data_IF_243105155641
#
_entry.id   IF_243105155641
#
_cell.length_a   1.000
_cell.length_b   1.000
_cell.length_c   1.000
_cell.angle_alpha   90.00
_cell.angle_beta   90.00
_cell.angle_gamma   90.00
#
_symmetry.space_group_name_H-M   'P 1'
#
loop_
_entity.id
_entity.type
_entity.pdbx_description
1 polymer ?
#
# COMPACT_ATOMS: atom_id res chain seq x y z
N UNK A 1 -41.37 -6.73 -34.94
CA UNK A 1 -40.32 -6.99 -33.42
C UNK A 1 -39.49 -6.54 -33.86
N UNK A 2 -39.18 -5.07 -33.17
CA UNK A 2 -38.65 -3.86 -33.40
C UNK A 2 -37.18 -4.49 -32.87
N UNK A 3 -36.06 -4.38 -33.84
CA UNK A 3 -34.47 -3.97 -33.21
C UNK A 3 -34.92 -2.80 -33.30
N UNK A 4 -34.09 -2.18 -31.68
CA UNK A 4 -33.78 -0.77 -30.97
C UNK A 4 -32.57 -1.13 -31.28
N UNK A 5 -31.92 0.07 -32.36
CA UNK A 5 -30.73 0.31 -32.73
C UNK A 5 -30.39 1.37 -31.55
N UNK A 6 -29.36 1.04 -30.74
CA UNK A 6 -28.68 1.87 -29.35
C UNK A 6 -27.98 3.03 -30.44
N UNK A 7 -28.74 4.20 -30.35
CA UNK A 7 -28.22 5.51 -30.91
C UNK A 7 -28.19 6.09 -29.55
N UNK A 8 -27.05 5.90 -28.47
CA UNK A 8 -26.95 7.00 -27.77
C UNK A 8 -25.84 7.76 -27.77
N UNK A 9 -25.02 9.06 -27.70
CA UNK A 9 -24.19 10.00 -27.63
C UNK A 9 -23.21 10.13 -28.16
N UNK A 10 -23.22 10.76 -29.67
CA UNK A 10 -22.62 11.70 -30.58
C UNK A 10 -23.31 12.79 -29.95
N UNK A 11 -22.82 13.03 -28.72
CA UNK A 11 -22.81 14.57 -27.82
C UNK A 11 -22.11 15.38 -29.35
N UNK A 12 -23.44 16.81 -29.41
CA UNK A 12 -22.50 17.43 -30.50
C UNK A 12 -21.11 18.40 -29.74
N UNK A 13 -20.37 18.17 -30.26
CA UNK A 13 -18.88 18.70 -29.96
C UNK A 13 -18.60 19.79 -30.47
N UNK A 14 -19.36 20.51 -31.69
CA UNK A 14 -18.75 21.24 -32.64
C UNK A 14 -19.81 22.75 -31.83
N UNK A 15 -20.19 23.18 -31.00
CA UNK A 15 -20.49 24.49 -30.43
C UNK A 15 -19.77 25.17 -29.41
N UNK A 16 -18.55 24.55 -29.10
CA UNK A 16 -17.63 24.62 -27.47
C UNK A 16 -16.83 25.45 -28.03
N UNK A 17 -16.54 26.99 -28.39
CA UNK A 17 -15.45 28.17 -28.54
C UNK A 17 -14.34 27.27 -28.11
N UNK A 18 -13.18 26.92 -28.65
CA UNK A 18 -11.61 26.16 -28.03
C UNK A 18 -10.97 27.76 -28.16
N UNK A 19 -10.36 27.49 -26.98
CA UNK A 19 -9.05 28.57 -27.14
C UNK A 19 -8.12 28.65 -27.25
N UNK A 20 -7.70 28.71 -28.80
CA UNK A 20 -6.52 28.24 -29.59
C UNK A 20 -5.03 29.08 -29.09
N UNK A 21 -4.05 28.34 -29.16
CA UNK A 21 -2.47 29.52 -29.21
C UNK A 21 -2.43 30.27 -29.92
N UNK A 22 -1.47 31.43 -30.20
CA UNK A 22 -1.43 32.47 -31.06
C UNK A 22 -0.62 31.84 -31.86
N UNK A 23 -1.01 31.62 -33.35
CA UNK A 23 -0.08 31.27 -34.23
C UNK A 23 -0.86 29.82 -34.88
N UNK A 24 -1.67 29.48 -34.35
CA UNK A 24 -2.69 28.30 -34.56
C UNK A 24 -3.59 28.04 -35.23
N UNK A 25 -4.51 28.41 -36.56
CA UNK A 25 -5.72 28.23 -36.68
C UNK A 25 -6.72 27.28 -36.63
N UNK A 26 -7.88 27.17 -36.84
CA UNK A 26 -8.78 26.35 -35.90
C UNK A 26 -8.65 24.89 -37.18
N UNK A 27 -8.10 25.38 -38.39
CA UNK A 27 -8.17 24.14 -39.78
C UNK A 27 -6.90 22.81 -38.88
N UNK A 28 -5.96 23.71 -38.29
CA UNK A 28 -4.80 23.58 -38.12
C UNK A 28 -4.89 22.69 -36.60
N UNK A 29 -5.66 22.54 -35.63
CA UNK A 29 -6.14 22.43 -34.41
C UNK A 29 -7.02 21.07 -35.16
N UNK A 30 -8.08 21.28 -35.95
CA UNK A 30 -9.31 20.07 -36.22
C UNK A 30 -8.12 19.01 -36.77
N UNK A 31 -7.18 18.88 -38.06
CA UNK A 31 -6.40 18.13 -37.95
C UNK A 31 -5.18 17.48 -36.92
N UNK A 32 -4.79 18.29 -36.41
CA UNK A 32 -4.41 17.55 -35.06
C UNK A 32 -5.03 17.06 -34.29
N UNK A 33 -6.15 17.51 -33.66
CA UNK A 33 -7.16 16.72 -32.93
C UNK A 33 -7.14 15.05 -33.52
N UNK A 34 -8.06 15.26 -34.85
CA UNK A 34 -8.45 14.05 -35.43
C UNK A 34 -6.94 12.91 -35.92
N UNK A 35 -6.43 13.64 -36.31
CA UNK A 35 -5.15 12.61 -36.90
C UNK A 35 -4.14 12.43 -35.62
N UNK A 36 -4.18 12.76 -34.10
CA UNK A 36 -3.06 12.42 -33.52
C UNK A 36 -3.33 12.94 -31.93
N UNK A 37 -4.09 13.94 -31.90
CA UNK A 37 -4.36 14.05 -30.19
C UNK A 37 -5.68 13.00 -29.46
N UNK A 38 -6.35 12.66 -30.57
CA UNK A 38 -7.36 12.00 -29.84
C UNK A 38 -6.83 10.29 -30.55
N UNK A 39 -6.53 9.67 -31.15
CA UNK A 39 -5.72 8.62 -31.04
C UNK A 39 -4.97 8.57 -30.03
N UNK A 40 -3.60 9.90 -29.86
CA UNK A 40 -2.74 9.77 -28.43
C UNK A 40 -4.13 9.47 -27.37
N UNK A 41 -4.43 10.42 -27.06
CA UNK A 41 -5.28 10.05 -25.40
C UNK A 41 -5.83 8.88 -25.40
N UNK A 42 -7.11 8.42 -26.68
CA UNK A 42 -7.43 7.03 -26.93
C UNK A 42 -6.81 5.71 -26.00
N UNK A 43 -5.33 5.94 -26.41
CA UNK A 43 -4.60 4.84 -26.33
C UNK A 43 -3.71 4.59 -24.74
N UNK A 44 -3.85 6.00 -24.55
CA UNK A 44 -3.11 6.25 -23.24
C UNK A 44 -4.63 5.68 -21.95
N UNK A 45 -5.76 6.03 -22.34
CA UNK A 45 -6.73 6.21 -21.52
C UNK A 45 -7.22 4.08 -21.86
N UNK A 46 -6.94 3.66 -23.02
CA UNK A 46 -6.83 2.22 -23.23
C UNK A 46 -6.23 1.71 -22.11
N UNK A 47 -4.64 1.87 -21.96
CA UNK A 47 -3.63 1.88 -20.92
C UNK A 47 -4.30 1.95 -19.55
N UNK A 48 -4.25 3.29 -19.23
CA UNK A 48 -5.32 3.23 -18.14
C UNK A 48 -6.48 2.15 -17.55
N UNK A 49 -7.38 2.06 -18.28
CA UNK A 49 -8.51 1.11 -18.53
C UNK A 49 -8.15 -0.61 -17.92
N UNK A 50 -7.04 -0.99 -18.35
CA UNK A 50 -6.08 -2.15 -18.07
C UNK A 50 -5.37 -2.00 -16.63
N UNK A 51 -5.04 -1.03 -16.75
CA UNK A 51 -4.00 -0.49 -15.29
C UNK A 51 -5.09 -0.49 -14.18
N UNK A 52 -6.23 -0.12 -14.22
CA UNK A 52 -7.16 0.04 -13.06
C UNK A 52 -7.80 -1.47 -12.31
N UNK A 53 -7.18 -2.81 -13.45
CA UNK A 53 -7.64 -3.50 -13.37
C UNK A 53 -6.43 -4.84 -12.49
N UNK A 54 -5.37 -4.38 -12.64
CA UNK A 54 -4.00 -4.78 -11.89
C UNK A 54 -3.89 -3.96 -10.50
N UNK A 55 -3.85 -4.74 -9.87
CA UNK A 55 -3.82 -4.45 -8.03
C UNK A 55 -2.35 -3.72 -7.91
N UNK A 56 -2.82 -2.64 -7.28
CA UNK A 56 -1.23 -1.78 -7.40
C UNK A 56 -0.65 -2.39 -5.69
N UNK A 57 -1.29 -3.32 -5.34
CA UNK A 57 -0.32 -3.58 -4.19
C UNK A 57 1.18 -5.14 -4.57
N UNK A 58 2.08 -4.45 -4.46
CA UNK A 58 3.16 -5.49 -4.47
C UNK A 58 2.61 -6.71 -3.66
N UNK A 59 1.93 -6.85 -2.37
CA UNK A 59 1.98 -7.53 -1.46
C UNK A 59 0.50 -8.60 -2.52
N UNK A 60 -0.10 -8.08 -3.26
CA UNK A 60 -1.20 -8.52 -3.65
C UNK A 60 -1.00 -9.36 -4.89
N UNK A 61 0.24 -8.40 -5.98
CA UNK A 61 1.03 -9.43 -6.62
C UNK A 61 2.28 -10.55 -6.02
N UNK A 62 2.31 -10.55 -5.05
CA UNK A 62 3.36 -11.18 -4.84
C UNK A 62 2.72 -12.54 -3.80
N UNK A 63 1.16 -12.94 -3.34
CA UNK A 63 0.60 -14.07 -2.96
C UNK A 63 -0.17 -13.83 -3.45
N UNK A 64 -0.70 -13.15 -4.76
CA UNK A 64 -2.35 -13.70 -5.66
C UNK A 64 -1.94 -15.19 -6.25
N UNK A 65 -3.05 -15.73 -6.69
CA UNK A 65 -2.97 -17.08 -6.73
C UNK A 65 -2.22 -17.25 -8.25
N UNK A 66 -1.92 -18.24 -8.84
CA UNK A 66 -1.42 -18.73 -10.47
C UNK A 66 -2.09 -18.12 -11.00
N UNK A 67 -3.40 -18.10 -11.40
CA UNK A 67 -4.64 -17.92 -12.14
C UNK A 67 -4.47 -16.26 -11.97
N UNK A 68 -4.41 -15.37 -10.92
CA UNK A 68 -4.43 -14.18 -11.17
C UNK A 68 -3.26 -13.51 -11.06
N UNK A 69 -2.29 -14.17 -11.13
CA UNK A 69 -0.67 -13.80 -11.93
C UNK A 69 -1.16 -13.76 -13.07
N UNK A 70 -1.59 -14.67 -13.71
CA UNK A 70 -1.71 -15.01 -15.25
C UNK A 70 -2.44 -13.68 -16.29
N UNK A 71 -3.18 -13.66 -15.58
CA UNK A 71 -4.21 -12.05 -15.85
C UNK A 71 -3.28 -10.65 -16.01
N UNK A 72 -2.98 -10.97 -14.47
CA UNK A 72 -1.93 -9.76 -14.10
C UNK A 72 -0.77 -9.51 -15.42
N UNK A 73 0.35 -10.30 -15.82
CA UNK A 73 0.81 -10.59 -16.41
C UNK A 73 0.67 -10.60 -17.97
N UNK A 74 -0.78 -11.09 -18.22
CA UNK A 74 -1.50 -10.92 -19.66
C UNK A 74 -1.96 -9.28 -19.66
N UNK A 75 -2.52 -8.69 -18.65
CA UNK A 75 -2.89 -7.08 -18.73
C UNK A 75 -1.54 -6.10 -18.79
N UNK A 76 -0.41 -6.82 -18.03
CA UNK A 76 0.69 -5.78 -18.22
C UNK A 76 1.19 -5.71 -19.16
N UNK A 77 1.54 -7.28 -19.78
CA UNK A 77 1.86 -7.59 -21.38
C UNK A 77 1.27 -6.91 -22.59
N UNK A 78 -0.56 -6.75 -22.18
CA UNK A 78 -1.29 -5.61 -23.25
C UNK A 78 -0.75 -4.25 -22.90
N UNK A 79 -0.24 -3.76 -21.64
CA UNK A 79 -0.01 -2.39 -21.62
C UNK A 79 1.25 -2.08 -22.34
N UNK A 80 2.13 -3.05 -22.36
CA UNK A 80 3.28 -2.71 -23.11
C UNK A 80 3.24 -2.49 -24.57
N UNK A 81 2.18 -3.63 -24.79
CA UNK A 81 1.93 -3.85 -26.60
C UNK A 81 1.57 -2.38 -26.83
N UNK A 82 0.85 -1.66 -26.35
CA UNK A 82 -0.04 -0.51 -26.45
C UNK A 82 0.84 0.52 -26.30
N UNK A 83 1.67 0.40 -25.72
CA UNK A 83 2.29 1.36 -25.63
C UNK A 83 3.54 1.43 -26.75
N UNK A 84 4.28 0.17 -27.16
CA UNK A 84 5.16 0.19 -27.93
C UNK A 84 4.55 -0.18 -29.32
N UNK A 85 3.22 -0.12 -29.60
CA UNK A 85 2.56 -0.81 -30.98
C UNK A 85 1.90 0.85 -31.71
N UNK A 86 1.05 1.46 -30.44
CA UNK A 86 0.14 2.60 -30.79
C UNK A 86 0.85 3.38 -29.86
N UNK A 87 0.96 3.92 -28.94
CA UNK A 87 1.30 5.24 -28.88
C UNK A 87 2.92 5.51 -28.69
N UNK A 88 3.72 4.58 -28.94
CA UNK A 88 5.12 5.35 -29.59
C UNK A 88 4.78 6.02 -31.19
N UNK A 89 3.90 4.80 -31.69
CA UNK A 89 4.31 5.59 -33.41
C UNK A 89 3.27 6.86 -33.16
N UNK A 90 2.15 7.30 -32.58
CA UNK A 90 1.48 8.54 -32.26
C UNK A 90 2.05 9.58 -31.75
N UNK A 91 3.42 9.27 -31.12
CA UNK A 91 4.16 10.33 -30.47
C UNK A 91 5.28 10.71 -31.42
N UNK A 92 5.34 10.11 -32.70
CA UNK A 92 6.71 10.12 -33.68
C UNK A 92 6.28 11.58 -34.20
N UNK A 93 5.35 11.56 -35.02
CA UNK A 93 4.43 12.92 -35.64
C UNK A 93 4.68 14.05 -34.70
N UNK A 94 5.37 15.02 -35.04
CA UNK A 94 5.43 16.72 -33.96
C UNK A 94 3.92 16.85 -34.07
N UNK A 95 3.70 17.71 -32.98
CA UNK A 95 2.47 18.66 -33.00
C UNK A 95 2.52 19.70 -33.78
N UNK A 96 1.69 20.74 -34.56
CA UNK A 96 1.54 22.05 -35.04
C UNK A 96 2.00 23.34 -33.61
N UNK A 97 0.89 23.33 -32.75
CA UNK A 97 0.48 23.38 -31.27
C UNK A 97 1.92 23.28 -30.16
N UNK A 98 3.07 24.49 -29.96
CA UNK A 98 3.87 24.17 -29.27
C UNK A 98 3.40 23.71 -27.45
N UNK A 99 2.60 24.27 -27.14
CA UNK A 99 2.54 23.55 -25.46
C UNK A 99 2.06 21.84 -25.41
N UNK A 100 1.68 21.56 -26.79
CA UNK A 100 1.09 20.16 -26.80
C UNK A 100 2.73 19.62 -27.63
N UNK A 101 3.35 19.97 -28.42
CA UNK A 101 4.52 19.73 -28.86
C UNK A 101 5.87 18.97 -28.10
N UNK A 102 5.43 20.11 -26.70
CA UNK A 102 6.80 19.94 -25.78
C UNK A 102 6.42 18.97 -24.93
N UNK A 103 4.55 18.56 -24.29
CA UNK A 103 4.08 17.63 -23.77
C UNK A 103 4.49 15.98 -24.31
N UNK A 104 4.11 16.09 -25.96
CA UNK A 104 4.39 15.30 -26.62
C UNK A 104 6.00 14.69 -26.96
N UNK A 105 6.77 15.84 -27.03
CA UNK A 105 8.28 15.48 -26.75
C UNK A 105 8.66 14.96 -25.35
N UNK A 106 8.23 15.55 -24.34
CA UNK A 106 8.58 14.68 -23.23
C UNK A 106 8.00 13.56 -22.77
N UNK A 107 6.85 12.83 -23.55
CA UNK A 107 6.60 12.09 -23.86
C UNK A 107 7.11 10.69 -24.57
N UNK A 108 7.89 10.97 -25.85
CA UNK A 108 8.70 10.22 -26.73
C UNK A 108 9.32 9.98 -26.01
N UNK A 109 10.44 10.77 -24.73
CA UNK A 109 11.37 10.50 -24.20
C UNK A 109 11.37 9.42 -23.32
N UNK A 110 10.08 9.46 -22.62
CA UNK A 110 9.52 8.75 -21.30
C UNK A 110 9.64 7.59 -21.96
N UNK A 111 9.00 7.59 -23.18
CA UNK A 111 8.84 6.07 -24.02
C UNK A 111 10.06 5.40 -24.01
N UNK A 112 11.63 6.20 -24.50
CA UNK A 112 12.67 5.60 -24.90
C UNK A 112 13.09 5.65 -23.81
N UNK A 113 13.22 5.65 -22.49
CA UNK A 113 13.45 5.95 -20.79
C UNK A 113 12.45 4.04 -20.80
N UNK A 114 11.47 3.85 -21.20
CA UNK A 114 10.63 2.75 -20.82
C UNK A 114 11.03 1.27 -21.60
N UNK A 115 11.35 2.26 -22.98
CA UNK A 115 11.50 1.01 -23.87
C UNK A 115 12.73 0.51 -23.46
N UNK A 116 13.88 1.00 -23.22
CA UNK A 116 15.38 0.83 -22.49
C UNK A 116 15.45 0.13 -20.89
N UNK A 117 14.24 -0.26 -20.27
CA UNK A 117 14.10 -0.45 -18.79
C UNK A 117 12.88 -1.59 -18.92
N UNK A 118 12.30 -0.89 -18.63
CA UNK A 118 10.64 -2.04 -18.49
C UNK A 118 9.87 -3.03 -19.65
N UNK A 119 9.90 -2.46 -20.59
CA UNK A 119 9.20 -3.13 -22.00
C UNK A 119 10.71 -4.02 -22.21
N UNK A 120 11.71 -3.44 -22.52
CA UNK A 120 13.18 -4.59 -22.84
C UNK A 120 13.04 -6.12 -21.60
N UNK A 121 12.86 -5.26 -20.34
CA UNK A 121 12.74 -6.73 -18.92
C UNK A 121 11.49 -7.65 -19.43
N UNK A 122 10.34 -7.07 -19.51
CA UNK A 122 8.76 -7.74 -19.88
C UNK A 122 9.05 -8.50 -21.28
N UNK A 123 9.70 -8.06 -22.20
CA UNK A 123 9.87 -8.53 -23.61
C UNK A 123 11.09 -9.98 -23.57
N UNK A 124 11.83 -10.31 -22.15
CA UNK A 124 12.33 -11.23 -22.50
C UNK A 124 11.44 -12.70 -21.69
N UNK A 125 10.29 -12.62 -21.59
CA UNK A 125 9.21 -13.73 -21.04
C UNK A 125 8.48 -13.83 -21.21
N UNK A 126 7.76 -15.33 -21.83
CA UNK A 126 6.97 -15.41 -22.90
C UNK A 126 5.55 -15.28 -22.11
N UNK A 127 4.59 -14.82 -23.41
CA UNK A 127 3.26 -14.36 -22.79
C UNK A 127 2.52 -15.76 -22.29
N UNK A 128 2.92 -16.84 -22.42
CA UNK A 128 2.41 -17.94 -21.22
C UNK A 128 3.43 -18.08 -20.13
N UNK A 129 3.17 -17.70 -19.33
CA UNK A 129 3.46 -18.32 -17.80
C UNK A 129 4.08 -19.78 -17.62
N UNK A 130 5.04 -19.89 -17.54
CA UNK A 130 5.41 -21.39 -16.90
C UNK A 130 5.27 -21.36 -15.59
N UNK A 131 5.38 -22.43 -14.87
CA UNK A 131 5.40 -22.32 -13.10
C UNK A 131 6.56 -22.44 -12.78
N UNK A 132 7.79 -22.39 -13.16
CA UNK A 132 8.88 -22.56 -13.11
C UNK A 132 9.37 -20.81 -12.82
N UNK A 133 8.62 -20.22 -13.90
CA UNK A 133 9.35 -18.29 -14.05
C UNK A 133 7.74 -17.88 -12.80
N UNK A 134 7.24 -17.97 -11.98
CA UNK A 134 5.98 -17.34 -11.29
C UNK A 134 6.85 -16.77 -10.36
N UNK A 135 7.75 -17.06 -9.51
CA UNK A 135 8.28 -15.91 -8.80
C UNK A 135 9.14 -14.96 -9.13
N UNK A 136 9.70 -15.16 -10.60
CA UNK A 136 10.47 -14.30 -10.93
C UNK A 136 9.49 -13.12 -11.65
N UNK A 137 8.56 -13.56 -12.47
CA UNK A 137 7.35 -12.85 -12.89
C UNK A 137 6.94 -11.71 -12.07
N UNK A 138 6.66 -12.55 -10.77
CA UNK A 138 6.07 -12.11 -9.52
C UNK A 138 6.69 -10.79 -8.97
N UNK A 139 8.34 -10.52 -9.13
CA UNK A 139 8.85 -9.61 -8.37
C UNK A 139 9.52 -8.86 -9.85
N UNK A 140 9.04 -8.95 -11.01
CA UNK A 140 9.39 -8.15 -12.22
C UNK A 140 7.91 -7.15 -11.91
N UNK A 141 6.83 -8.26 -11.80
CA UNK A 141 5.27 -7.24 -11.87
C UNK A 141 5.50 -6.04 -10.77
N UNK A 142 5.56 -6.40 -9.40
CA UNK A 142 5.76 -5.55 -8.61
C UNK A 142 6.72 -4.12 -8.80
N UNK A 143 8.20 -4.30 -9.93
CA UNK A 143 8.97 -2.96 -10.60
C UNK A 143 8.26 -2.69 -11.51
N UNK A 144 7.68 -3.67 -12.56
CA UNK A 144 7.32 -2.90 -14.09
C UNK A 144 5.76 -2.20 -13.63
N UNK A 145 4.71 -2.51 -12.89
CA UNK A 145 3.54 -2.19 -12.62
C UNK A 145 3.49 -0.49 -11.91
N UNK A 146 4.22 -0.45 -10.96
CA UNK A 146 4.60 0.82 -10.70
C UNK A 146 5.15 2.25 -11.95
N UNK A 147 6.35 1.18 -12.86
CA UNK A 147 6.46 2.36 -13.86
C UNK A 147 5.65 2.74 -14.44
N UNK A 148 5.28 1.26 -15.25
CA UNK A 148 3.60 1.65 -15.97
C UNK A 148 2.79 2.67 -16.09
N UNK A 149 2.37 2.77 -14.52
CA UNK A 149 1.29 3.34 -14.34
C UNK A 149 1.70 4.80 -14.11
N UNK A 150 3.32 5.09 -13.21
CA UNK A 150 3.91 6.05 -13.43
C UNK A 150 3.85 7.12 -14.65
N UNK A 151 4.20 6.39 -15.71
CA UNK A 151 4.11 6.75 -16.97
C UNK A 151 3.21 6.78 -17.29
N UNK A 152 2.18 6.20 -17.62
CA UNK A 152 0.99 6.47 -17.95
C UNK A 152 -0.31 7.27 -17.59
N UNK A 153 -0.25 7.37 -16.77
CA UNK A 153 -0.61 8.88 -15.74
C UNK A 153 -0.27 9.99 -16.07
N UNK A 154 1.09 9.94 -16.12
CA UNK A 154 2.16 11.46 -15.70
C UNK A 154 1.79 11.67 -17.03
N UNK A 155 2.13 10.88 -18.90
CA UNK A 155 2.49 11.19 -19.65
C UNK A 155 0.42 11.87 -20.15
N UNK A 156 -0.38 11.03 -20.09
CA UNK A 156 -1.78 10.92 -20.34
C UNK A 156 -2.18 12.55 -19.34
N UNK A 157 -1.58 12.56 -18.23
CA UNK A 157 -2.12 13.75 -17.29
C UNK A 157 -1.21 15.36 -18.01
N UNK A 158 -0.33 15.26 -18.72
CA UNK A 158 0.41 16.02 -18.94
C UNK A 158 0.06 16.79 -20.45
N UNK A 159 -0.34 15.18 -21.18
CA UNK A 159 -0.95 15.70 -23.07
C UNK A 159 -2.39 16.46 -22.58
N UNK A 160 -3.29 15.66 -21.84
CA UNK A 160 -4.64 16.23 -21.11
C UNK A 160 -4.47 17.56 -21.17
N UNK A 161 -3.39 18.36 -19.77
CA UNK A 161 -3.31 19.98 -19.36
C UNK A 161 -2.95 20.55 -20.72
N UNK A 162 -2.20 20.00 -21.33
CA UNK A 162 -1.70 20.71 -22.70
C UNK A 162 -3.15 20.97 -23.83
N UNK A 163 -4.29 20.10 -23.41
CA UNK A 163 -5.00 20.06 -24.84
C UNK A 163 -5.59 21.09 -24.57
N UNK A 164 -5.81 22.01 -25.94
CA UNK A 164 -6.75 23.12 -25.86
C UNK A 164 -8.21 23.41 -25.16
N UNK A 165 -8.79 21.71 -25.54
CA UNK A 165 -9.92 21.51 -25.09
C UNK A 165 -10.49 22.21 -23.50
N UNK A 166 -10.96 22.90 -23.13
CA UNK A 166 -11.31 23.48 -21.63
C UNK A 166 -10.98 22.38 -20.86
N UNK A 167 -10.68 22.74 -19.39
CA UNK A 167 -10.00 22.29 -18.52
C UNK A 167 -11.30 21.56 -17.58
N UNK A 168 -12.37 21.78 -17.88
CA UNK A 168 -13.39 20.94 -17.79
C UNK A 168 -13.47 19.41 -17.76
N UNK A 169 -12.87 18.99 -19.06
CA UNK A 169 -12.94 17.76 -19.87
C UNK A 169 -12.15 16.58 -18.96
N UNK A 170 -10.82 17.70 -18.90
CA UNK A 170 -9.50 17.26 -18.28
C UNK A 170 -10.29 16.73 -16.47
N UNK A 171 -10.70 17.71 -15.71
CA UNK A 171 -11.71 17.40 -14.41
C UNK A 171 -12.21 16.20 -14.86
N UNK A 172 -13.26 16.12 -15.69
CA UNK A 172 -13.75 14.90 -15.95
C UNK A 172 -12.85 13.18 -15.73
N UNK A 173 -12.06 13.46 -16.28
CA UNK A 173 -11.01 12.32 -16.96
C UNK A 173 -10.10 11.81 -15.49
N UNK A 174 -9.71 13.16 -15.45
CA UNK A 174 -8.98 12.97 -14.05
C UNK A 174 -10.04 12.68 -12.78
N UNK A 175 -11.09 13.04 -12.80
CA UNK A 175 -11.81 12.79 -11.62
C UNK A 175 -12.46 11.38 -10.98
N UNK A 176 -12.36 10.28 -11.98
CA UNK A 176 -12.88 8.89 -11.22
C UNK A 176 -11.35 8.08 -11.13
N UNK A 177 -10.57 8.24 -11.64
CA UNK A 177 -9.15 7.79 -11.23
C UNK A 177 -8.43 8.83 -10.26
N UNK A 178 -8.79 10.13 -10.04
CA UNK A 178 -8.19 10.71 -8.78
C UNK A 178 -8.73 10.95 -8.01
N UNK A 179 -10.47 10.98 -7.59
CA UNK A 179 -11.32 10.88 -7.00
C UNK A 179 -10.91 9.69 -6.19
N UNK A 180 -11.13 8.29 -7.05
CA UNK A 180 -10.62 7.40 -6.38
C UNK A 180 -9.48 7.15 -5.49
N UNK A 181 -8.19 8.14 -6.09
CA UNK A 181 -7.26 7.96 -5.32
C UNK A 181 -7.33 8.82 -3.97
N UNK A 182 -8.22 10.26 -4.29
CA UNK A 182 -7.66 10.63 -2.88
C UNK A 182 -8.78 10.66 -2.16
N UNK A 183 -10.07 9.17 -2.60
CA UNK A 183 -10.90 8.46 -1.43
C UNK A 183 -10.14 7.50 -0.95
N UNK A 184 -8.89 7.29 -1.42
CA UNK A 184 -7.86 5.93 -1.15
C UNK A 184 -7.09 6.77 -0.40
N UNK A 185 -6.81 7.97 -0.89
CA UNK A 185 -5.78 8.29 0.22
C UNK A 185 -5.97 8.67 1.41
N UNK A 186 -7.02 9.38 2.00
CA UNK A 186 -8.12 9.84 2.88
C UNK A 186 -8.87 8.57 3.50
N UNK A 187 -9.28 7.69 3.20
CA UNK A 187 -8.98 6.35 3.27
C UNK A 187 -7.82 5.82 4.15
N UNK A 188 -6.70 6.37 3.43
CA UNK A 188 -5.73 5.12 4.44
C UNK A 188 -5.15 6.35 5.64
N UNK A 189 -5.18 7.67 5.11
CA UNK A 189 -5.14 8.38 6.01
C UNK A 189 -6.03 8.50 7.69
N UNK A 190 -7.34 8.58 7.58
CA UNK A 190 -8.53 8.26 8.35
C UNK A 190 -8.13 7.01 8.97
N UNK A 191 -7.59 5.80 8.38
CA UNK A 191 -7.35 4.75 9.17
C UNK A 191 -6.27 4.84 10.08
N UNK A 192 -5.08 5.41 9.37
CA UNK A 192 -3.67 5.70 10.17
C UNK A 192 -4.25 6.19 11.43
N UNK A 193 -4.58 7.15 11.62
CA UNK A 193 -5.42 8.03 12.36
C UNK A 193 -6.30 7.39 13.82
N UNK A 194 -7.13 7.10 12.95
CA UNK A 194 -7.43 5.50 14.04
C UNK A 194 -6.81 4.61 14.80
N UNK A 195 -5.64 4.27 14.06
CA UNK A 195 -4.55 3.30 14.56
C UNK A 195 -4.12 4.47 15.80
N UNK A 196 -3.44 5.32 15.12
CA UNK A 196 -2.82 6.28 15.90
C UNK A 196 -3.76 6.42 17.43
N UNK A 197 -4.96 6.83 17.54
CA UNK A 197 -5.98 6.57 18.53
C UNK A 197 -6.20 5.64 19.53
N UNK A 198 -5.73 4.53 18.79
CA UNK A 198 -5.95 3.04 19.29
C UNK A 198 -4.70 2.93 20.24
N UNK A 199 -3.43 3.37 19.41
CA UNK A 199 -1.98 3.58 20.31
C UNK A 199 -1.77 4.49 21.46
N UNK A 200 -2.34 5.75 21.11
CA UNK A 200 -2.26 6.60 22.50
C UNK A 200 -3.47 5.67 23.46
N UNK A 201 -4.07 5.19 23.24
CA UNK A 201 -5.17 4.65 24.63
C UNK A 201 -4.13 3.30 25.15
N UNK A 202 -3.87 2.74 24.55
CA UNK A 202 -2.57 1.74 24.74
C UNK A 202 -1.88 1.65 25.40
N UNK A 203 -0.89 2.79 25.52
CA UNK A 203 -0.12 3.80 25.98
C UNK A 203 -0.11 3.87 27.38
N UNK A 204 -1.35 4.47 27.88
CA UNK A 204 -1.85 4.05 29.55
C UNK A 204 -1.88 2.59 30.11
N UNK A 205 -2.65 1.63 28.96
CA UNK A 205 -2.93 0.27 29.08
C UNK A 205 -1.00 -0.33 29.54
N UNK A 206 -0.34 0.29 28.85
CA UNK A 206 1.07 -0.86 28.48
C UNK A 206 1.98 -0.20 29.41
N UNK A 207 2.10 0.71 29.97
CA UNK A 207 2.88 0.83 31.19
C UNK A 207 2.02 0.34 32.68
N UNK A 208 0.76 0.70 32.50
CA UNK A 208 0.19 0.22 33.71
C UNK A 208 0.29 -1.31 34.06
N UNK A 209 0.24 -2.31 32.68
CA UNK A 209 0.29 -3.67 32.72
C UNK A 209 1.44 -4.52 32.32
N UNK A 210 1.90 -3.70 31.45
CA UNK A 210 3.12 -4.56 30.94
C UNK A 210 4.29 -4.49 31.37
N UNK A 211 4.22 -3.01 31.61
CA UNK A 211 6.01 -2.65 31.89
C UNK A 211 5.63 -2.92 34.03
N UNK A 212 4.63 -2.43 34.68
CA UNK A 212 4.64 -3.08 35.99
C UNK A 212 4.42 -4.23 36.21
N UNK A 213 3.90 -5.12 35.63
CA UNK A 213 3.74 -6.83 36.06
C UNK A 213 5.12 -7.63 35.74
N UNK A 214 6.14 -6.89 34.89
CA UNK A 214 7.35 -7.11 34.38
C UNK A 214 8.51 -6.88 35.64
N UNK A 215 8.25 -5.56 36.15
CA UNK A 215 8.49 -5.56 37.25
C UNK A 215 8.30 -5.81 38.75
N UNK A 216 7.09 -6.46 38.66
CA UNK A 216 6.69 -7.39 39.94
C UNK A 216 7.34 -8.52 40.03
N UNK A 217 7.53 -9.01 38.49
CA UNK A 217 7.85 -10.47 38.84
C UNK A 217 9.48 -10.50 38.17
N UNK A 218 10.22 -9.28 38.14
CA UNK A 218 11.66 -9.47 38.50
C UNK A 218 11.80 -9.09 39.84
N UNK A 219 11.46 -8.37 40.22
CA UNK A 219 11.34 -8.26 42.21
C UNK A 219 11.25 -9.47 43.07
N UNK A 220 9.88 -10.42 42.38
CA UNK A 220 9.54 -11.50 43.63
C UNK A 220 10.14 -12.79 42.98
N UNK A 221 10.86 -12.81 41.64
CA UNK A 221 11.42 -14.40 40.91
C UNK A 221 10.68 -15.01 41.14
N UNK A 222 8.67 -14.91 40.97
CA UNK A 222 8.33 -15.81 41.09
C UNK A 222 7.27 -15.76 39.61
N UNK A 223 6.93 -16.51 38.98
CA UNK A 223 5.43 -16.33 37.99
C UNK A 223 4.19 -15.70 38.63
N UNK A 224 3.77 -14.71 38.19
CA UNK A 224 2.74 -13.98 38.20
C UNK A 224 1.09 -14.78 38.71
N UNK A 225 0.58 -14.84 39.72
CA UNK A 225 -0.62 -15.02 39.95
C UNK A 225 -1.74 -14.82 39.00
N UNK A 226 -2.91 -16.10 38.70
CA UNK A 226 -4.06 -15.84 37.92
C UNK A 226 -4.50 -14.27 37.99
N UNK A 227 -4.73 -14.07 38.90
CA UNK A 227 -5.49 -12.47 39.08
C UNK A 227 -4.66 -11.49 38.43
N UNK A 228 -3.09 -11.22 38.95
CA UNK A 228 -2.20 -10.42 38.33
C UNK A 228 -1.86 -10.65 37.09
N UNK A 229 -2.24 -11.99 36.14
CA UNK A 229 -1.96 -12.23 34.94
C UNK A 229 -3.49 -12.08 34.22
N UNK A 230 -4.33 -11.86 34.24
CA UNK A 230 -5.45 -11.36 33.93
C UNK A 230 -5.64 -9.99 33.35
N UNK A 231 -4.43 -9.37 34.14
CA UNK A 231 -4.45 -7.93 33.26
C UNK A 231 -3.41 -7.97 32.18
N UNK A 232 -2.27 -8.44 32.63
CA UNK A 232 -1.58 -8.69 31.18
C UNK A 232 -2.24 -9.24 30.21
N UNK A 233 -3.20 -10.55 30.15
CA UNK A 233 -3.84 -10.84 29.19
C UNK A 233 -4.97 -10.09 28.68
N UNK A 234 -5.49 -9.66 29.30
CA UNK A 234 -6.65 -8.40 29.25
C UNK A 234 -5.58 -7.16 27.34
N UNK A 235 -4.84 -7.06 27.87
CA UNK A 235 -3.90 -6.04 27.30
C UNK A 235 -3.52 -7.06 25.37
N UNK A 236 -2.98 -8.30 26.03
CA UNK A 236 -2.79 -9.01 24.99
C UNK A 236 -3.79 -9.82 24.02
N UNK A 237 -5.16 -9.90 24.71
CA UNK A 237 -6.33 -10.12 23.83
C UNK A 237 -6.45 -8.65 22.82
N UNK A 238 -6.81 -6.97 23.23
CA UNK A 238 -6.34 -6.68 22.66
C UNK A 238 -5.90 -6.05 21.39
N UNK A 239 -4.60 -6.61 21.97
CA UNK A 239 -3.17 -6.81 20.97
C UNK A 239 -3.97 -7.20 19.72
N UNK A 240 -4.62 -8.26 20.04
CA UNK A 240 -4.87 -9.52 19.31
C UNK A 240 -5.72 -9.29 18.33
N UNK A 241 -6.73 -9.02 18.94
CA UNK A 241 -8.12 -8.96 18.07
C UNK A 241 -8.46 -7.59 17.36
N UNK A 242 -7.77 -6.25 18.01
CA UNK A 242 -8.14 -5.13 17.37
C UNK A 242 -6.99 -4.20 17.04
N UNK A 243 -5.21 -4.56 17.41
CA UNK A 243 -4.15 -3.44 16.76
C UNK A 243 -3.76 -4.55 15.90
N UNK A 244 -3.79 -5.82 15.83
CA UNK A 244 -2.51 -6.74 14.75
C UNK A 244 -3.34 -6.92 13.13
N UNK A 245 -4.89 -6.79 13.77
CA UNK A 245 -5.98 -7.32 12.12
C UNK A 245 -6.28 -5.47 11.71
N UNK A 246 -5.93 -4.40 12.59
CA UNK A 246 -5.62 -3.29 11.76
C UNK A 246 -4.95 -2.99 11.38
N UNK A 247 -3.49 -3.49 11.65
CA UNK A 247 -2.36 -3.11 11.32
C UNK A 247 -2.17 -4.33 10.04
N UNK A 248 -2.31 -5.42 9.86
CA UNK A 248 -2.82 -6.01 8.48
C UNK A 248 -3.74 -5.67 7.51
N UNK A 249 -4.58 -4.98 7.98
CA UNK A 249 -5.82 -4.34 6.92
C UNK A 249 -4.91 -3.16 6.69
N UNK A 250 -4.36 -2.43 7.04
CA UNK A 250 -3.11 -1.13 6.60
C UNK A 250 -2.41 -2.25 5.51
N UNK A 251 -1.95 -2.61 5.76
CA UNK A 251 -0.90 -3.32 4.91
C UNK A 251 -1.28 -3.82 3.81
N UNK A 252 -2.88 -4.16 3.88
CA UNK A 252 -3.78 -4.11 2.50
C UNK A 252 -4.08 -3.39 1.41
N UNK A 253 -4.16 -1.80 1.71
CA UNK A 253 -4.35 -0.54 1.63
C UNK A 253 -3.24 -0.22 0.66
N UNK A 254 -4.36 0.41 -0.74
CA UNK A 254 -3.39 1.12 -1.86
C UNK A 254 -2.94 2.17 -0.97
N UNK A 255 -1.72 2.73 -1.52
CA UNK A 255 -0.92 3.94 -0.93
C UNK A 255 0.36 3.36 0.27
N UNK A 256 0.15 2.69 0.55
CA UNK A 256 1.30 2.04 1.78
C UNK A 256 2.94 1.80 0.75
N UNK A 257 3.52 2.66 1.08
CA UNK A 257 4.96 2.20 0.49
C UNK A 257 5.74 0.70 0.62
N UNK A 258 6.96 0.66 -0.01
CA UNK A 258 7.50 -0.31 0.50
C UNK A 258 8.14 -0.67 1.13
N UNK A 259 8.95 0.76 1.32
CA UNK A 259 9.57 0.88 2.61
C UNK A 259 8.61 0.73 4.26
N UNK A 260 7.74 1.42 4.06
CA UNK A 260 6.38 1.54 4.96
C UNK A 260 5.98 0.06 5.29
N UNK A 261 5.47 -0.43 4.27
CA UNK A 261 5.45 -2.00 4.40
C UNK A 261 6.02 -2.73 4.84
N UNK A 262 7.35 -2.55 4.62
CA UNK A 262 8.04 -3.90 5.74
C UNK A 262 8.22 -3.58 7.17
N UNK A 263 8.36 -2.17 7.61
CA UNK A 263 8.36 -1.75 8.74
C UNK A 263 6.69 -2.96 9.02
N UNK A 264 5.74 -1.94 9.01
CA UNK A 264 3.87 -2.68 9.35
C UNK A 264 4.40 -4.07 9.85
N UNK A 265 5.01 -4.75 8.50
CA UNK A 265 4.34 -6.11 8.45
C UNK A 265 5.54 -6.87 9.40
N UNK A 266 6.85 -6.28 9.52
CA UNK A 266 7.41 -6.86 10.88
C UNK A 266 6.82 -6.49 12.37
N UNK A 267 6.44 -5.00 12.42
CA UNK A 267 5.36 -5.25 13.88
C UNK A 267 4.14 -5.67 14.09
N UNK A 268 3.36 -6.05 12.74
CA UNK A 268 2.21 -7.03 12.78
C UNK A 268 2.44 -8.71 13.36
N UNK A 269 3.64 -8.91 12.69
CA UNK A 269 4.15 -10.27 12.94
C UNK A 269 4.79 -10.35 14.30
N UNK A 270 5.74 -9.62 14.57
CA UNK A 270 6.02 -9.69 15.95
C UNK A 270 5.48 -9.63 17.32
N UNK A 271 4.84 -8.40 16.86
CA UNK A 271 3.52 -8.13 18.25
C UNK A 271 2.88 -9.66 18.07
N UNK A 272 2.23 -9.94 17.11
CA UNK A 272 1.50 -11.44 17.09
C UNK A 272 2.09 -12.44 17.66
N UNK A 273 3.74 -12.75 17.68
CA UNK A 273 4.02 -13.57 18.41
C UNK A 273 4.91 -13.64 19.40
N UNK A 274 4.93 -12.58 19.82
CA UNK A 274 5.33 -12.04 21.16
C UNK A 274 4.10 -12.24 22.08
N UNK A 275 3.06 -12.05 21.55
CA UNK A 275 1.48 -12.19 22.32
C UNK A 275 0.95 -13.74 22.51
N UNK A 276 1.53 -14.42 21.24
CA UNK A 276 0.71 -16.02 21.48
C UNK A 276 2.16 -16.79 22.22
N UNK A 277 3.47 -16.23 22.27
CA UNK A 277 4.49 -16.99 22.77
C UNK A 277 4.62 -16.47 24.56
N UNK A 278 4.01 -15.44 24.96
CA UNK A 278 3.60 -14.99 26.31
C UNK A 278 2.28 -15.62 26.83
N UNK A 279 1.47 -15.79 26.52
CA UNK A 279 0.09 -16.88 26.99
C UNK A 279 0.40 -17.95 26.63
N UNK A 280 1.24 -18.80 25.90
CA UNK A 280 1.83 -20.10 26.01
C UNK A 280 3.12 -20.28 27.19
N UNK A 281 3.89 -19.70 27.42
CA UNK A 281 4.88 -19.63 28.27
C UNK A 281 3.78 -19.67 29.66
N UNK A 282 3.32 -18.47 30.05
CA UNK A 282 3.09 -18.32 31.07
C UNK A 282 1.79 -19.13 31.78
N UNK A 283 1.06 -19.95 30.63
CA UNK A 283 0.45 -21.90 30.90
C UNK A 283 0.78 -22.40 31.20
N UNK A 284 2.09 -22.60 30.52
CA UNK A 284 3.01 -24.18 30.38
C UNK A 284 3.69 -23.80 32.04
N UNK A 285 3.83 -22.23 32.29
CA UNK A 285 4.69 -22.16 33.20
C UNK A 285 3.76 -22.19 34.88
N UNK A 286 2.63 -22.37 34.49
CA UNK A 286 1.65 -22.28 35.73
C UNK A 286 0.94 -23.73 36.13
N UNK A 287 0.96 -24.42 34.92
CA UNK A 287 0.95 -26.13 35.13
C UNK A 287 2.56 -26.58 35.50
N UNK A 288 3.59 -26.12 35.05
CA UNK A 288 4.64 -27.18 35.80
C UNK A 288 4.44 -26.33 37.08
N UNK A 289 4.32 -25.30 37.86
CA UNK A 289 4.56 -24.82 39.00
C UNK A 289 3.84 -25.47 39.39
N UNK A 290 2.19 -26.04 39.62
CA UNK A 290 1.20 -26.95 40.20
C UNK A 290 1.49 -28.14 40.32
N UNK A 291 2.23 -28.77 39.78
CA UNK A 291 2.60 -30.03 39.02
C UNK A 291 3.66 -30.45 40.19
N UNK A 292 4.37 -29.71 40.29
CA UNK A 292 5.93 -29.12 40.90
C UNK A 292 5.17 -29.05 42.75
N UNK A 293 4.06 -28.70 42.75
CA UNK A 293 3.54 -28.34 44.10
C UNK A 293 2.91 -29.85 44.78
N UNK A 294 2.51 -30.27 43.74
CA UNK A 294 1.49 -31.39 43.83
C UNK A 294 2.50 -32.84 44.00
N UNK A 295 3.47 -32.58 43.31
CA UNK A 295 4.71 -33.75 43.44
C UNK A 295 5.71 -33.43 44.98
N UNK A 296 5.55 -32.36 45.70
CA UNK A 296 6.36 -31.97 46.88
C UNK A 296 5.24 -32.41 47.96
N UNK A 297 4.01 -32.19 47.78
CA UNK A 297 2.81 -32.63 48.71
C UNK A 297 2.87 -34.21 49.07
N UNK A 298 2.84 -34.97 47.83
CA UNK A 298 3.07 -36.82 48.11
C UNK A 298 4.41 -36.76 48.21
N UNK A 299 5.55 -36.26 47.73
CA UNK A 299 6.92 -36.93 48.18
C UNK A 299 7.55 -36.21 49.30
N UNK A 300 6.85 -36.20 50.79
CA UNK A 300 7.92 -36.51 51.87
C UNK A 300 8.97 -37.25 52.01
N UNK A 301 10.27 -37.08 51.63
CA UNK A 301 11.61 -37.09 52.30
C UNK A 301 12.73 -36.85 51.92
N UNK A 302 12.63 -36.51 50.55
CA UNK A 302 13.74 -35.48 50.07
C UNK A 302 13.74 -34.16 49.72
N UNK A 303 14.35 -33.08 51.08
CA UNK A 303 14.43 -32.28 51.39
C UNK A 303 14.79 -30.89 50.97
N UNK A 304 16.07 -31.71 50.14
CA UNK A 304 16.51 -30.58 50.18
C UNK A 304 17.03 -30.36 47.80
N UNK A 305 17.00 -31.62 47.68
CA UNK A 305 17.23 -31.62 45.65
C UNK A 305 15.76 -30.71 45.07
N UNK A 306 14.64 -31.78 45.30
CA UNK A 306 13.79 -30.74 44.56
C UNK A 306 13.54 -29.29 44.47
N UNK A 307 13.54 -29.09 45.80
CA UNK A 307 13.35 -27.34 45.68
C UNK A 307 13.84 -26.57 44.83
N UNK A 308 15.12 -26.63 45.11
CA UNK A 308 16.65 -26.14 44.22
C UNK A 308 15.98 -26.11 42.44
N UNK A 309 15.54 -27.43 41.98
CA UNK A 309 15.20 -27.31 41.27
C UNK A 309 14.41 -26.73 40.53
N UNK A 310 13.22 -26.76 41.49
CA UNK A 310 12.11 -25.76 41.04
C UNK A 310 12.25 -24.53 41.24
N UNK A 311 12.89 -23.65 41.85
CA UNK A 311 13.11 -22.51 42.49
C UNK A 311 13.84 -21.75 40.82
N UNK A 312 14.81 -23.02 40.08
CA UNK A 312 15.80 -22.63 39.08
C UNK A 312 14.68 -22.66 38.08
N UNK A 313 14.03 -23.33 37.85
CA UNK A 313 12.66 -23.56 36.79
C UNK A 313 11.52 -22.58 36.75
N UNK A 314 11.22 -21.76 38.07
CA UNK A 314 10.55 -20.58 38.40
C UNK A 314 11.70 -19.33 38.01
N UNK A 315 12.52 -19.46 38.51
CA UNK A 315 13.40 -18.48 37.84
C UNK A 315 13.80 -18.66 36.38
N UNK A 316 13.87 -18.98 35.55
CA UNK A 316 14.19 -18.99 34.48
C UNK A 316 12.95 -18.66 33.56
N UNK A 317 11.47 -19.22 34.01
CA UNK A 317 10.35 -18.88 33.48
C UNK A 317 9.82 -17.38 33.46
N UNK A 318 10.13 -17.18 34.70
CA UNK A 318 9.83 -15.74 35.13
C UNK A 318 10.38 -14.64 34.37
N UNK A 319 12.38 -15.10 33.99
CA UNK A 319 13.17 -14.16 33.20
C UNK A 319 12.77 -13.88 31.87
N UNK A 320 12.13 -15.01 31.49
CA UNK A 320 11.50 -15.38 29.97
C UNK A 320 10.29 -14.54 29.72
N UNK A 321 9.63 -14.83 30.46
CA UNK A 321 8.13 -13.59 30.61
C UNK A 321 8.79 -12.70 30.54
N UNK A 322 9.40 -12.06 31.54
CA UNK A 322 10.04 -10.48 31.59
C UNK A 322 10.42 -9.78 30.11
N UNK A 323 11.55 -10.91 29.96
CA UNK A 323 12.47 -10.30 28.93
C UNK A 323 11.44 -10.20 27.15
N UNK A 324 10.37 -11.13 26.96
CA UNK A 324 9.01 -10.70 26.23
C UNK A 324 8.22 -9.62 26.41
N UNK A 325 7.96 -9.86 27.22
CA UNK A 325 7.33 -8.41 27.81
C UNK A 325 7.97 -7.36 27.86
N UNK A 326 9.42 -6.86 27.62
CA UNK A 326 9.80 -5.96 27.45
C UNK A 326 9.95 -5.24 26.07
N UNK A 327 10.45 -6.96 25.52
CA UNK A 327 10.63 -6.83 23.60
C UNK A 327 9.06 -6.41 23.38
N UNK A 328 7.84 -6.69 23.87
CA UNK A 328 6.60 -6.27 23.50
C UNK A 328 6.41 -4.96 23.55
N UNK A 329 6.96 -4.42 25.04
CA UNK A 329 6.67 -2.63 25.53
C UNK A 329 7.67 -2.25 24.43
N UNK A 330 8.80 -2.53 23.99
CA UNK A 330 9.35 -1.74 23.30
C UNK A 330 8.97 -1.92 21.64
N UNK A 331 8.61 -2.90 21.22
CA UNK A 331 8.27 -3.05 19.96
C UNK A 331 6.60 -2.47 19.61
N UNK A 332 5.95 -1.81 20.75
CA UNK A 332 4.86 -1.18 20.93
C UNK A 332 5.15 0.42 21.23
N UNK A 333 6.17 0.57 21.65
CA UNK A 333 6.78 2.10 21.16
C UNK A 333 7.36 2.69 20.41
N UNK A 334 7.87 1.50 19.84
CA UNK A 334 8.72 2.33 18.57
C UNK A 334 7.16 2.26 17.25
N UNK A 335 6.63 1.62 17.51
CA UNK A 335 5.29 1.64 16.48
C UNK A 335 4.60 2.51 16.79
N UNK A 336 4.59 3.07 18.29
CA UNK A 336 4.24 4.85 18.30
C UNK A 336 4.53 5.86 17.95
N UNK A 337 5.86 5.57 17.67
CA UNK A 337 6.70 6.64 17.34
C UNK A 337 6.81 6.27 15.82
N UNK A 338 6.62 5.62 15.10
CA UNK A 338 6.55 5.35 14.04
C UNK A 338 5.17 5.99 13.27
N UNK A 339 4.09 5.83 13.90
CA UNK A 339 3.00 5.62 13.11
C UNK A 339 2.80 7.39 12.83
N UNK A 340 2.84 8.50 14.10
CA UNK A 340 2.53 9.56 14.13
C UNK A 340 3.81 10.02 12.40
N UNK A 341 4.70 9.98 12.32
CA UNK A 341 5.95 10.28 11.56
C UNK A 341 5.14 9.60 10.16
N UNK A 342 5.04 8.06 10.11
CA UNK A 342 4.33 7.58 8.95
C UNK A 342 2.96 8.59 8.49
N UNK A 343 1.92 8.77 9.56
CA UNK A 343 0.86 10.12 9.36
C UNK A 343 0.88 11.18 8.45
N UNK A 344 2.20 11.81 9.18
CA UNK A 344 2.54 13.12 8.24
C UNK A 344 3.26 12.76 6.97
N UNK A 345 3.95 11.82 6.83
CA UNK A 345 4.36 11.40 5.20
C UNK A 345 3.39 11.21 4.43
N UNK A 346 2.10 10.84 5.13
CA UNK A 346 0.66 10.68 4.09
C UNK A 346 0.78 11.63 3.96
N UNK A 347 0.39 12.91 4.96
CA UNK A 347 -0.62 13.66 4.86
C UNK A 347 0.48 14.88 3.36
N UNK A 348 1.68 14.53 4.06
CA UNK A 348 2.34 15.48 2.79
C UNK A 348 2.18 14.67 1.51
N UNK A 349 1.85 13.73 1.01
CA UNK A 349 1.62 13.19 -0.25
C UNK A 349 0.01 13.38 -0.64
N UNK A 350 -0.57 13.31 0.17
CA UNK A 350 -1.72 13.78 0.42
C UNK A 350 -2.00 15.73 -0.57
N UNK A 351 -1.29 16.25 0.07
CA UNK A 351 -1.10 17.89 0.16
C UNK A 351 -0.49 18.29 -1.30
N UNK A 352 0.55 17.24 -1.76
CA UNK A 352 1.23 17.36 -2.88
C UNK A 352 0.05 16.84 -4.22
N UNK A 353 -1.08 16.09 -3.58
CA UNK A 353 -1.83 16.13 -5.03
C UNK A 353 -3.17 16.78 -5.29
N UNK A 354 -3.20 17.78 -3.69
CA UNK A 354 -4.05 18.76 -3.77
C UNK A 354 -3.26 20.26 -4.28
N UNK A 355 -1.93 20.50 -3.84
CA UNK A 355 -1.41 21.38 -4.63
C UNK A 355 -1.17 21.57 -5.72
N UNK A 356 -0.87 20.34 -6.88
CA UNK A 356 -1.06 20.47 -8.27
C UNK A 356 -2.18 21.00 -8.61
N UNK A 357 -3.16 20.96 -7.70
CA UNK A 357 -4.39 21.66 -8.51
C UNK A 357 -4.48 23.38 -8.34
N UNK A 358 -3.78 23.71 -7.06
CA UNK A 358 -3.84 24.95 -7.03
C UNK A 358 -2.83 25.75 -7.82
N UNK A 359 -1.76 25.26 -7.95
CA UNK A 359 -1.07 25.27 -9.07
C UNK A 359 -1.07 26.11 -10.65
N UNK A 360 -1.81 24.94 -10.69
CA UNK A 360 -2.45 24.92 -11.81
C UNK A 360 -3.89 26.03 -12.29
N UNK A 361 -4.60 26.50 -10.97
CA UNK A 361 -5.59 27.76 -10.85
C UNK A 361 -4.27 29.43 -10.26
N UNK A 362 -3.52 29.21 -10.56
CA UNK A 362 -2.91 30.32 -10.29
C UNK A 362 -2.19 30.74 -11.19
N UNK A 363 -1.80 29.95 -12.44
CA UNK A 363 -1.47 30.04 -13.79
C UNK A 363 -2.01 30.50 -14.72
N UNK A 364 -3.50 30.31 -14.58
CA UNK A 364 -4.44 30.73 -15.64
C UNK A 364 -4.76 32.33 -15.09
N UNK A 365 -4.17 33.32 -15.81
CA UNK A 365 -4.67 34.59 -15.57
C UNK A 365 -6.46 34.99 -15.47
N UNK A 366 -6.51 35.12 -14.21
CA UNK A 366 -8.47 35.50 -14.38
C UNK A 366 -8.45 36.98 -15.20
N UNK A 367 -9.47 36.72 -15.82
CA UNK A 367 -10.00 37.88 -16.70
C UNK A 367 -10.20 39.09 -15.97
#
# INVERSE_FOLDING_TARGET
MRETTDRRGREDWSERSVTLPEGVSESQWEEEREAYQDPRLRAFLDCLRLLDDVPHSDYSILNCSPVRLREIWAKTQGIADLIGNQIAPLLDNTSCIPQLEEARSNAQVAVGMLESTTLAELSQFPVKIAPENEQEIRKLLCFCTGQLQDFVQDTCGQLLAMDPRRLDDTDLFLSRGFLQRVDEAEYLHDSVRELLRELEHLGEMRHAKLTSAASRIEEQRRLPDAASWQEVESLLSVLQVTVIPRLKRLLAMRGVRVDEMGDLDRYAMDISNACSVLQALYELGREADNEAIASLEEGRQDENGGSGVLTSVRWVLSRRLVSLMRRLDEWLHDLSTFVPLWLQGIEKRRALMFSSRRQQRLSSPHP
#
